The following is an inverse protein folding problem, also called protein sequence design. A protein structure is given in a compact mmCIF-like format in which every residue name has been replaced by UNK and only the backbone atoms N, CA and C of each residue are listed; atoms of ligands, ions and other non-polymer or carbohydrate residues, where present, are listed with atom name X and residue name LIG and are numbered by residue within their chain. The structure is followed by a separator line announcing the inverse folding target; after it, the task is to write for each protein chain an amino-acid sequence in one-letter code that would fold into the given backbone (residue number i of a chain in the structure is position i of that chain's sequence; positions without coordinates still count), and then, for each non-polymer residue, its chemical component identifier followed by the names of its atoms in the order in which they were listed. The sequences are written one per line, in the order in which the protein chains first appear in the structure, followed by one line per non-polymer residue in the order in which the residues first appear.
data_IF_371811799761
#
_entry.id   IF_371811799761
#
_cell.length_a   1.000
_cell.length_b   1.000
_cell.length_c   1.000
_cell.angle_alpha   90.00
_cell.angle_beta   90.00
_cell.angle_gamma   90.00
#
_symmetry.space_group_name_H-M   'P 1'
#
loop_
_entity.id
_entity.type
_entity.pdbx_description
1 polymer ?
#
# COMPACT_ATOMS: atom_id res chain seq x y z
N UNK A 1 36.65 -8.09 -7.56
CA UNK A 1 35.54 -7.39 -8.87
C UNK A 1 34.69 -6.20 -8.45
N UNK A 2 35.19 -4.84 -8.54
CA UNK A 2 34.25 -3.78 -8.52
C UNK A 2 33.53 -3.13 -9.93
N UNK A 3 32.03 -3.41 -9.89
CA UNK A 3 31.47 -2.79 -11.27
C UNK A 3 31.46 -1.28 -11.31
N UNK A 4 32.30 -0.68 -12.28
CA UNK A 4 32.17 0.95 -12.17
C UNK A 4 31.16 1.10 -12.68
N UNK A 5 30.82 2.44 -11.77
CA UNK A 5 29.54 3.21 -12.00
C UNK A 5 29.37 4.16 -13.04
N UNK A 6 29.25 3.29 -14.46
CA UNK A 6 29.18 4.15 -15.65
C UNK A 6 28.09 5.37 -16.02
N UNK A 7 27.35 5.79 -14.77
CA UNK A 7 26.06 6.83 -14.92
C UNK A 7 26.51 8.40 -14.55
N UNK A 8 27.11 8.87 -14.18
CA UNK A 8 27.17 10.14 -12.97
C UNK A 8 27.77 11.15 -13.83
N UNK A 9 29.37 10.68 -14.31
CA UNK A 9 30.40 11.65 -15.27
C UNK A 9 29.58 12.17 -16.34
N UNK A 10 29.19 11.44 -17.40
CA UNK A 10 28.51 11.80 -18.86
C UNK A 10 27.32 12.95 -18.50
N UNK A 11 26.31 12.98 -17.92
CA UNK A 11 25.52 13.73 -17.72
C UNK A 11 25.74 15.17 -16.63
N UNK A 12 27.18 15.10 -15.93
CA UNK A 12 27.75 16.36 -15.25
C UNK A 12 28.64 17.22 -16.30
N UNK A 13 29.20 16.11 -17.34
CA UNK A 13 29.91 16.45 -18.01
C UNK A 13 28.82 17.55 -19.37
N UNK A 14 27.59 16.92 -19.47
CA UNK A 14 27.02 17.56 -20.93
C UNK A 14 26.43 18.77 -20.14
N UNK A 15 26.31 18.95 -18.89
CA UNK A 15 25.40 20.06 -18.05
C UNK A 15 26.30 21.02 -18.44
N UNK A 16 27.94 21.01 -18.25
CA UNK A 16 29.08 22.14 -18.19
C UNK A 16 29.12 23.00 -19.38
N UNK A 17 28.58 21.77 -20.51
CA UNK A 17 28.64 22.61 -22.15
C UNK A 17 27.08 23.43 -22.06
N UNK A 18 25.97 23.12 -20.97
CA UNK A 18 25.08 23.50 -21.48
C UNK A 18 24.76 25.05 -20.97
N UNK A 19 23.56 26.19 -21.65
CA UNK A 19 23.58 26.91 -20.63
C UNK A 19 23.11 27.11 -19.40
N UNK A 20 23.30 28.16 -18.60
CA UNK A 20 22.70 28.62 -17.25
C UNK A 20 21.32 27.82 -16.74
N UNK A 21 21.11 26.90 -15.80
CA UNK A 21 19.78 26.65 -15.56
C UNK A 21 19.11 27.77 -14.66
N UNK A 22 17.98 28.32 -15.65
CA UNK A 22 17.40 29.45 -15.22
C UNK A 22 15.74 29.27 -15.13
N UNK A 23 15.01 29.86 -14.55
CA UNK A 23 13.19 29.67 -14.19
C UNK A 23 12.79 29.82 -15.95
N UNK A 24 13.76 30.31 -16.93
CA UNK A 24 12.76 29.72 -18.25
C UNK A 24 13.04 29.11 -18.95
N UNK A 25 14.09 27.87 -18.52
CA UNK A 25 14.27 26.86 -18.80
C UNK A 25 13.87 25.38 -18.02
N UNK A 26 13.14 25.46 -17.35
CA UNK A 26 12.32 24.49 -16.22
C UNK A 26 11.03 23.96 -17.00
N UNK A 27 10.81 22.94 -17.38
CA UNK A 27 9.88 21.83 -18.11
C UNK A 27 9.32 20.71 -17.17
N UNK A 28 8.26 20.29 -17.01
CA UNK A 28 8.07 19.54 -16.10
C UNK A 28 8.05 18.18 -17.09
N UNK A 29 8.04 16.93 -16.18
CA UNK A 29 8.57 15.75 -17.26
C UNK A 29 7.69 15.42 -17.90
N UNK A 30 7.79 14.64 -19.14
CA UNK A 30 6.87 14.36 -20.08
C UNK A 30 5.81 13.50 -19.55
N UNK A 31 4.11 13.52 -19.82
CA UNK A 31 3.48 12.95 -19.42
C UNK A 31 2.76 13.05 -18.18
N UNK A 32 3.47 13.65 -17.16
CA UNK A 32 3.13 14.02 -15.86
C UNK A 32 1.97 15.25 -15.69
N UNK A 33 1.42 16.28 -17.13
CA UNK A 33 0.66 17.06 -17.01
C UNK A 33 -0.21 16.50 -18.20
N UNK A 34 -0.90 16.16 -18.32
CA UNK A 34 -2.35 16.07 -19.23
C UNK A 34 -2.86 17.03 -19.73
N UNK A 35 -3.33 17.41 -21.10
CA UNK A 35 -3.19 18.30 -21.86
C UNK A 35 -4.97 18.98 -20.82
N UNK A 36 -5.32 20.02 -21.10
CA UNK A 36 -7.05 20.23 -20.55
C UNK A 36 -7.71 19.96 -21.90
N UNK A 37 -8.76 19.18 -21.80
CA UNK A 37 -10.00 19.19 -22.60
C UNK A 37 -11.19 20.50 -23.08
N UNK A 38 -10.76 21.00 -23.70
CA UNK A 38 -11.80 21.73 -23.95
C UNK A 38 -12.70 22.11 -24.98
N UNK A 39 -14.30 22.05 -24.67
CA UNK A 39 -15.33 22.40 -25.52
C UNK A 39 -15.42 23.22 -26.33
N UNK A 40 -14.05 23.52 -27.11
CA UNK A 40 -14.13 24.78 -28.10
C UNK A 40 -13.64 24.63 -29.71
N UNK A 41 -13.10 23.31 -29.98
CA UNK A 41 -12.69 22.60 -31.03
C UNK A 41 -13.77 22.08 -31.88
N UNK A 42 -13.92 21.62 -33.42
CA UNK A 42 -14.84 20.72 -33.78
C UNK A 42 -15.44 19.67 -33.29
N UNK A 43 -14.25 19.25 -32.99
CA UNK A 43 -14.58 17.54 -32.52
C UNK A 43 -15.23 17.45 -31.03
N UNK A 44 -15.03 18.94 -30.50
CA UNK A 44 -15.36 18.63 -28.73
C UNK A 44 -16.68 19.52 -28.42
N UNK A 45 -16.82 20.53 -29.45
CA UNK A 45 -17.58 21.74 -29.31
C UNK A 45 -19.20 21.44 -29.82
N UNK A 46 -19.63 21.17 -30.74
CA UNK A 46 -21.05 21.18 -31.03
C UNK A 46 -22.14 21.00 -29.59
N UNK A 47 -21.61 19.46 -29.26
CA UNK A 47 -22.68 18.57 -28.16
C UNK A 47 -22.19 18.81 -26.64
N UNK A 48 -20.63 19.36 -26.75
CA UNK A 48 -19.23 19.17 -25.37
C UNK A 48 -19.67 17.49 -25.07
N UNK A 49 -19.91 16.43 -25.64
CA UNK A 49 -20.09 15.31 -25.18
C UNK A 49 -21.44 14.95 -24.77
N UNK A 50 -21.94 15.73 -24.30
CA UNK A 50 -23.47 15.90 -23.62
C UNK A 50 -24.53 15.24 -24.18
N UNK A 51 -24.33 15.24 -25.48
CA UNK A 51 -25.51 14.46 -26.12
C UNK A 51 -26.71 15.11 -26.61
N UNK A 52 -27.56 15.28 -26.79
CA UNK A 52 -28.81 15.47 -27.75
C UNK A 52 -30.00 15.46 -26.58
N UNK A 53 -30.72 16.63 -26.40
CA UNK A 53 -32.15 17.20 -25.52
C UNK A 53 -32.02 16.13 -24.51
N UNK A 54 -32.85 16.68 -24.24
CA UNK A 54 -33.34 15.59 -22.65
C UNK A 54 -32.76 15.82 -21.05
N UNK A 55 -32.57 15.10 -20.26
CA UNK A 55 -31.91 15.44 -19.01
C UNK A 55 -30.33 15.58 -19.01
N UNK A 56 -30.09 14.35 -19.74
CA UNK A 56 -28.52 14.44 -19.97
C UNK A 56 -27.78 15.83 -20.38
N UNK A 57 -28.15 16.40 -21.64
CA UNK A 57 -27.90 17.50 -22.28
C UNK A 57 -28.43 18.84 -21.01
N UNK A 58 -29.41 18.97 -20.29
CA UNK A 58 -29.86 19.77 -19.66
C UNK A 58 -28.79 19.80 -18.41
N UNK A 59 -28.16 18.80 -17.88
CA UNK A 59 -27.97 17.97 -16.39
C UNK A 59 -28.71 17.90 -15.47
N UNK A 60 -29.91 17.93 -15.78
CA UNK A 60 -30.91 17.46 -14.69
C UNK A 60 -31.10 15.99 -14.53
N UNK A 61 -30.42 15.01 -14.68
CA UNK A 61 -30.20 13.60 -14.21
C UNK A 61 -31.04 13.46 -12.36
N UNK A 62 -31.57 13.06 -12.59
CA UNK A 62 -31.76 11.85 -11.41
C UNK A 62 -30.90 11.44 -10.65
N UNK A 63 -31.32 11.43 -9.18
CA UNK A 63 -30.10 10.80 -7.92
C UNK A 63 -29.44 9.76 -8.75
N UNK A 64 -28.06 9.48 -8.11
CA UNK A 64 -27.61 8.43 -7.99
C UNK A 64 -28.33 7.41 -7.26
N UNK A 65 -28.59 5.46 -8.62
CA UNK A 65 -29.11 4.69 -7.93
C UNK A 65 -31.06 5.17 -8.64
N UNK A 66 -31.01 5.78 -9.24
CA UNK A 66 -32.72 5.63 -9.05
C UNK A 66 -32.84 4.76 -10.89
N UNK A 67 -33.39 3.87 -10.76
CA UNK A 67 -34.02 2.76 -11.72
C UNK A 67 -35.04 3.69 -12.59
N UNK A 68 -35.64 4.31 -12.91
CA UNK A 68 -36.26 5.01 -13.70
C UNK A 68 -37.96 4.38 -13.46
N UNK A 69 -38.21 4.95 -11.71
CA UNK A 69 -39.73 4.47 -10.94
C UNK A 69 -40.00 3.24 -10.60
N UNK A 70 -38.99 2.21 -10.86
CA UNK A 70 -39.10 1.36 -10.07
C UNK A 70 -38.02 1.36 -8.81
N UNK A 71 -38.76 0.36 -7.84
CA UNK A 71 -37.89 0.01 -6.63
C UNK A 71 -36.16 -0.15 -6.87
N UNK A 72 -35.70 0.73 -6.65
CA UNK A 72 -34.03 0.69 -6.50
C UNK A 72 -33.36 -0.44 -6.07
N UNK A 73 -32.07 -1.21 -6.79
CA UNK A 73 -31.56 -2.21 -6.58
C UNK A 73 -30.88 -2.32 -5.02
N UNK A 74 -30.76 -1.00 -3.97
CA UNK A 74 -29.86 -0.96 -2.75
C UNK A 74 -31.12 -1.03 -1.75
N UNK A 75 -32.55 -0.63 -2.18
CA UNK A 75 -33.80 -0.64 -1.54
C UNK A 75 -34.01 -2.55 -1.62
N UNK A 76 -34.07 -2.84 -2.52
CA UNK A 76 -34.38 -4.49 -2.76
C UNK A 76 -33.48 -5.17 -1.56
N UNK A 77 -32.64 -4.99 -1.73
CA UNK A 77 -32.03 -5.91 -1.18
C UNK A 77 -32.08 -5.67 0.77
N UNK A 78 -32.61 -6.94 1.29
CA UNK A 78 -33.11 -6.51 2.97
C UNK A 78 -31.95 -5.64 3.74
N UNK A 79 -31.97 -5.13 4.76
CA UNK A 79 -31.03 -4.59 5.71
C UNK A 79 -30.83 -5.81 6.70
N UNK A 80 -29.21 -5.55 6.99
CA UNK A 80 -28.62 -6.77 7.67
C UNK A 80 -27.86 -5.96 8.21
N UNK A 81 -27.21 -6.52 9.62
CA UNK A 81 -26.53 -5.75 10.90
C UNK A 81 -24.92 -5.96 9.69
N UNK A 82 -24.70 -5.82 9.13
CA UNK A 82 -23.02 -6.11 8.24
C UNK A 82 -22.35 -4.84 9.37
N UNK A 83 -22.63 -3.72 9.58
CA UNK A 83 -22.18 -2.73 9.99
C UNK A 83 -22.72 -2.23 11.09
N UNK A 84 -23.41 -2.87 12.15
CA UNK A 84 -23.78 -2.78 13.51
C UNK A 84 -22.58 -2.49 14.80
N UNK A 85 -22.82 -1.67 15.25
CA UNK A 85 -21.34 -1.53 16.13
C UNK A 85 -20.20 -1.22 15.16
N UNK A 86 -20.09 -0.98 13.90
CA UNK A 86 -18.47 -0.97 13.60
C UNK A 86 -18.04 -0.02 14.03
N UNK A 87 -18.36 1.33 14.54
CA UNK A 87 -17.71 2.48 15.26
C UNK A 87 -17.39 1.76 16.84
N UNK A 88 -17.81 0.79 17.28
CA UNK A 88 -16.98 0.64 18.34
C UNK A 88 -16.49 -0.43 18.23
N UNK A 89 -16.19 -0.93 17.53
CA UNK A 89 -15.51 -2.20 17.35
C UNK A 89 -13.67 -1.79 17.80
N UNK A 90 -13.17 -2.49 18.36
CA UNK A 90 -11.50 -2.24 18.77
C UNK A 90 -10.72 -3.02 17.52
N UNK A 91 -10.03 -2.03 17.01
CA UNK A 91 -8.72 -2.85 15.99
C UNK A 91 -7.56 -2.40 16.65
N UNK A 92 -6.86 -3.52 15.91
CA UNK A 92 -5.39 -3.58 16.14
C UNK A 92 -4.77 -3.78 15.15
N UNK A 93 -3.42 -2.65 15.08
CA UNK A 93 -2.75 -3.12 13.87
C UNK A 93 -1.97 -4.38 14.20
N UNK A 94 -2.17 -5.58 12.72
CA UNK A 94 -1.40 -6.78 13.20
C UNK A 94 0.35 -6.30 12.60
N UNK A 95 1.06 -6.57 13.79
CA UNK A 95 2.55 -6.54 13.69
C UNK A 95 3.20 -8.24 13.72
N UNK A 96 3.97 -8.89 12.58
CA UNK A 96 4.39 -9.70 12.16
C UNK A 96 5.81 -9.99 13.39
N UNK A 97 6.13 -11.04 13.94
CA UNK A 97 7.39 -11.77 14.23
C UNK A 97 8.45 -11.35 13.56
N UNK A 98 8.16 -11.45 12.37
CA UNK A 98 9.58 -11.26 11.30
C UNK A 98 9.87 -9.75 11.17
N UNK A 99 8.08 -9.14 11.25
CA UNK A 99 8.68 -7.31 11.08
C UNK A 99 9.39 -6.79 12.13
N UNK A 100 9.41 -7.50 13.31
CA UNK A 100 9.87 -6.92 14.37
C UNK A 100 11.23 -7.50 14.54
N UNK A 101 11.50 -9.15 14.20
CA UNK A 101 12.89 -9.68 13.97
C UNK A 101 13.53 -8.37 12.76
N UNK A 102 13.01 -7.91 12.13
CA UNK A 102 13.38 -6.93 10.93
C UNK A 102 13.95 -5.56 11.22
N UNK A 103 13.01 -5.22 12.21
CA UNK A 103 13.43 -3.64 12.99
C UNK A 103 14.54 -3.88 14.13
N UNK A 104 14.97 -5.03 14.54
CA UNK A 104 15.94 -5.14 15.33
C UNK A 104 17.35 -5.47 14.74
N UNK A 105 17.28 -6.39 13.60
CA UNK A 105 18.29 -6.59 12.80
C UNK A 105 18.90 -4.89 12.19
N UNK A 106 17.84 -3.84 11.91
CA UNK A 106 18.35 -2.43 11.67
C UNK A 106 19.08 -1.73 12.78
N UNK A 107 18.70 -2.00 13.49
CA UNK A 107 18.56 -1.14 14.70
C UNK A 107 18.30 -0.27 15.24
N UNK A 108 16.64 -0.27 15.30
CA UNK A 108 15.95 0.63 15.23
C UNK A 108 15.26 0.42 16.52
N UNK A 109 14.92 -1.32 17.06
CA UNK A 109 14.53 -1.29 18.30
C UNK A 109 15.29 -1.88 18.68
N UNK A 110 15.94 -1.55 20.59
CA UNK A 110 17.06 -2.19 21.29
C UNK A 110 16.22 -3.10 21.83
N UNK A 111 16.28 -4.39 21.74
CA UNK A 111 16.08 -5.48 22.41
C UNK A 111 16.01 -5.46 24.18
N UNK A 112 17.53 -5.13 24.21
CA UNK A 112 17.86 -4.53 25.59
C UNK A 112 17.44 -3.59 26.69
N UNK A 113 15.94 -2.60 26.32
CA UNK A 113 14.69 -2.34 26.72
C UNK A 113 13.47 -3.20 26.23
N UNK A 114 12.93 -2.70 27.34
CA UNK A 114 11.26 -3.56 27.25
C UNK A 114 10.88 -2.68 26.12
N UNK A 115 10.00 -3.39 25.00
CA UNK A 115 9.55 -3.17 23.71
C UNK A 115 8.30 -2.38 24.11
N UNK A 116 8.16 -0.97 24.40
CA UNK A 116 6.69 -0.71 24.35
C UNK A 116 6.40 0.08 23.22
N UNK A 117 4.70 0.48 22.84
CA UNK A 117 4.16 0.87 21.71
C UNK A 117 4.93 1.99 21.47
N UNK A 118 5.25 3.13 22.57
CA UNK A 118 6.06 3.94 22.11
C UNK A 118 7.57 3.72 21.05
N UNK A 119 8.32 2.88 21.64
CA UNK A 119 9.05 2.36 20.62
C UNK A 119 9.00 1.75 19.30
N UNK A 120 7.84 1.36 19.11
CA UNK A 120 7.36 0.62 18.30
C UNK A 120 7.28 2.22 17.18
N UNK A 121 6.29 3.01 17.94
CA UNK A 121 6.01 4.48 16.83
C UNK A 121 7.18 4.95 16.84
N UNK A 122 8.33 5.25 17.38
CA UNK A 122 9.21 5.94 16.95
C UNK A 122 10.34 5.25 16.27
N UNK A 123 10.55 4.05 16.03
CA UNK A 123 11.30 2.83 14.97
C UNK A 123 10.67 2.91 13.45
N UNK A 124 9.33 3.73 13.55
CA UNK A 124 8.32 3.56 12.83
C UNK A 124 8.20 2.09 12.32
N UNK A 125 8.02 1.39 12.86
CA UNK A 125 7.77 -0.21 13.02
C UNK A 125 5.93 -0.13 12.70
N UNK A 126 5.13 0.26 13.40
CA UNK A 126 4.00 0.14 13.43
C UNK A 126 3.56 1.92 13.39
N UNK A 127 2.29 1.88 12.54
CA UNK A 127 1.37 3.42 12.51
C UNK A 127 0.05 3.33 12.95
N UNK A 128 -0.19 3.46 14.25
CA UNK A 128 -1.08 3.79 15.10
C UNK A 128 -2.07 5.17 14.97
N UNK A 129 -3.35 5.34 14.98
CA UNK A 129 -4.13 5.85 14.46
C UNK A 129 -5.68 6.56 15.77
N UNK A 130 -5.28 6.77 16.65
CA UNK A 130 -6.00 6.52 17.73
C UNK A 130 -7.51 7.16 17.32
N UNK A 131 -7.50 8.23 15.85
CA UNK A 131 -8.95 8.41 15.65
C UNK A 131 -9.63 7.53 14.88
N UNK A 132 -8.83 6.36 14.47
CA UNK A 132 -9.84 5.53 14.10
C UNK A 132 -10.15 4.22 14.63
N UNK A 133 -10.02 4.47 16.08
CA UNK A 133 -10.41 3.48 17.36
C UNK A 133 -9.36 2.45 16.82
N UNK A 134 -8.32 2.53 16.73
CA UNK A 134 -6.98 2.10 17.05
C UNK A 134 -6.30 1.55 18.27
N UNK A 135 -6.65 0.48 18.79
CA UNK A 135 -6.47 0.43 20.39
C UNK A 135 -4.71 -0.09 21.40
N UNK A 136 -4.10 -0.47 20.14
CA UNK A 136 -3.03 -1.02 20.00
C UNK A 136 -2.98 -1.70 18.97
N UNK A 137 -1.75 -2.97 18.99
CA UNK A 137 -0.99 -3.77 17.97
C UNK A 137 -1.51 -4.85 18.16
N UNK A 138 -1.75 -5.74 17.80
CA UNK A 138 -2.09 -6.94 17.46
C UNK A 138 -0.68 -7.87 16.90
N UNK A 139 0.13 -8.94 17.77
CA UNK A 139 0.62 -9.90 17.38
C UNK A 139 0.71 -11.15 16.42
N UNK A 140 0.61 -11.07 15.47
CA UNK A 140 1.02 -12.29 14.51
C UNK A 140 1.54 -13.23 13.82
N UNK A 141 1.55 -14.25 14.56
CA UNK A 141 2.26 -15.40 14.37
C UNK A 141 2.12 -15.99 12.67
N UNK A 142 3.26 -15.44 12.11
CA UNK A 142 3.20 -15.47 10.41
C UNK A 142 4.24 -16.41 10.25
N UNK A 143 5.28 -17.00 11.63
CA UNK A 143 6.15 -17.58 10.97
C UNK A 143 6.17 -18.13 12.38
N UNK A 144 5.95 -19.79 12.32
CA UNK A 144 6.01 -20.62 13.02
C UNK A 144 5.93 -22.38 12.75
N UNK A 145 5.50 -22.20 11.72
CA UNK A 145 4.98 -23.66 10.85
C UNK A 145 5.97 -24.09 10.06
N UNK A 146 6.60 -23.50 9.07
CA UNK A 146 7.53 -24.11 8.35
C UNK A 146 9.01 -24.37 8.68
N UNK A 147 9.28 -23.23 9.80
CA UNK A 147 10.81 -23.60 10.72
C UNK A 147 10.41 -24.96 11.33
N UNK A 148 9.85 -25.06 12.52
CA UNK A 148 9.61 -26.53 13.51
C UNK A 148 9.42 -27.40 12.15
N UNK A 149 8.55 -27.34 11.10
CA UNK A 149 8.76 -28.45 10.15
C UNK A 149 9.99 -28.69 9.82
N UNK A 150 11.12 -27.72 9.02
CA UNK A 150 12.12 -27.86 8.65
C UNK A 150 13.30 -28.17 9.78
N UNK A 151 13.27 -27.76 10.98
CA UNK A 151 13.75 -28.61 12.00
C UNK A 151 13.49 -29.53 12.54
N UNK A 152 12.28 -29.91 12.61
CA UNK A 152 12.31 -31.59 12.94
C UNK A 152 12.67 -32.53 11.84
N UNK A 153 12.46 -31.76 10.53
CA UNK A 153 12.77 -32.82 9.60
C UNK A 153 14.57 -32.91 9.87
N UNK A 154 15.27 -32.33 10.12
CA UNK A 154 16.79 -32.40 10.03
C UNK A 154 17.43 -32.55 11.57
N UNK A 155 16.30 -32.78 12.44
CA UNK A 155 16.51 -33.75 13.91
C UNK A 155 16.11 -35.35 13.46
N UNK A 156 14.95 -35.21 13.01
CA UNK A 156 14.98 -36.98 12.66
C UNK A 156 15.75 -37.48 11.33
N UNK A 157 16.84 -36.94 10.99
CA UNK A 157 17.69 -37.46 9.99
C UNK A 157 18.97 -37.72 10.62
N UNK A 158 19.33 -36.30 11.61
CA UNK A 158 20.47 -37.08 13.03
C UNK A 158 20.28 -38.31 13.88
N UNK A 159 18.81 -38.37 14.14
CA UNK A 159 18.17 -39.14 14.98
C UNK A 159 18.48 -40.31 13.97
N UNK A 160 18.13 -40.66 12.74
CA UNK A 160 18.43 -41.75 12.29
C UNK A 160 19.82 -42.79 11.85
N UNK A 161 20.65 -41.19 11.84
CA UNK A 161 21.87 -41.34 11.99
C UNK A 161 22.44 -41.58 12.64
N UNK A 162 22.50 -41.51 13.94
CA UNK A 162 23.00 -42.01 15.32
C UNK A 162 22.44 -43.15 15.93
N UNK A 163 21.61 -43.93 15.44
CA UNK A 163 20.65 -45.07 15.39
C UNK A 163 21.62 -46.13 14.64
N UNK A 164 21.58 -45.91 13.85
CA UNK A 164 22.20 -46.64 12.54
C UNK A 164 23.65 -47.36 12.60
N UNK A 165 24.62 -46.40 13.81
CA UNK A 165 25.77 -46.35 13.94
C UNK A 165 25.96 -47.03 15.24
N UNK A 166 24.60 -47.90 15.88
CA UNK A 166 24.78 -48.79 16.58
C UNK A 166 24.57 -50.00 16.79
N UNK A 167 24.69 -50.67 15.45
CA UNK A 167 23.77 -52.35 15.26
C UNK A 167 24.85 -52.55 13.71
N UNK A 168 26.43 -52.37 13.77
CA UNK A 168 27.55 -53.07 13.51
C UNK A 168 28.30 -53.26 14.65
#
# INVERSE_FOLDING_TARGET
MAGTARGCGTSLDLLRSLPRVSLANLKPSPNSRKRERRPRDRRRGRKCGRGHKGERQRGTRPRLGFEGGQTPFYIRIPKYGFNEGHSFRHQYQPLSLRRLQYLIDLGRVDPTQPIDLTQLVNGRGVTIQPLKRDYGVQLVEEVHTLWLLFAMSELSALLLSYTGAFIE
#
